data_IF_333885576125
#
_entry.id   IF_333885576125
#
_cell.length_a   1.000
_cell.length_b   1.000
_cell.length_c   1.000
_cell.angle_alpha   90.00
_cell.angle_beta   90.00
_cell.angle_gamma   90.00
#
_symmetry.space_group_name_H-M   'P 1'
#
loop_
_entity.id
_entity.type
_entity.pdbx_description
1 polymer ?
#
# COMPACT_ATOMS: atom_id res chain seq x y z
N UNK A 1 -9.32 7.14 2.23
CA UNK A 1 -8.82 6.10 1.20
C UNK A 1 -7.52 5.60 2.13
N UNK A 2 -6.98 4.02 2.54
CA UNK A 2 -5.98 3.84 3.40
C UNK A 2 -5.04 4.32 3.72
N UNK A 3 -3.89 4.90 2.71
CA UNK A 3 -3.07 5.47 2.47
C UNK A 3 -3.41 7.49 2.82
N UNK A 4 -4.22 8.05 2.38
CA UNK A 4 -4.13 9.22 2.65
C UNK A 4 -4.75 9.21 4.15
N UNK A 5 -5.51 8.57 5.05
CA UNK A 5 -5.82 8.60 6.41
C UNK A 5 -4.21 7.95 6.95
N UNK A 6 -3.19 7.36 6.60
CA UNK A 6 -1.98 7.17 7.51
C UNK A 6 -1.38 8.07 6.97
N UNK A 7 -0.82 8.83 5.91
CA UNK A 7 -0.09 10.00 5.30
C UNK A 7 -0.59 11.21 6.16
N UNK A 8 -2.01 11.58 6.66
CA UNK A 8 -2.65 11.98 7.48
C UNK A 8 -2.20 12.48 8.88
N UNK A 9 -2.22 10.97 9.43
CA UNK A 9 -1.61 10.74 10.76
C UNK A 9 -0.47 10.77 10.61
N UNK A 10 1.28 10.20 9.98
CA UNK A 10 2.21 11.14 9.79
C UNK A 10 2.39 12.03 9.39
N UNK A 11 1.61 12.98 8.81
CA UNK A 11 1.88 14.46 9.42
C UNK A 11 2.01 15.37 10.17
N UNK A 12 0.37 14.78 11.09
CA UNK A 12 0.06 15.05 12.00
C UNK A 12 1.49 14.90 13.69
N UNK A 13 1.53 13.87 13.27
CA UNK A 13 1.60 13.14 14.64
C UNK A 13 3.47 12.66 14.80
N UNK A 14 3.88 12.71 13.72
CA UNK A 14 5.64 12.04 12.97
C UNK A 14 6.29 13.54 12.83
N UNK A 15 5.51 14.01 11.73
CA UNK A 15 6.70 14.99 10.90
C UNK A 15 6.07 16.41 11.54
N UNK A 16 4.84 16.79 12.22
CA UNK A 16 4.38 17.66 12.81
C UNK A 16 4.39 18.71 11.71
N UNK A 17 3.34 18.56 10.65
CA UNK A 17 3.51 19.39 9.62
C UNK A 17 1.47 19.38 9.51
N UNK A 18 1.11 20.58 9.08
CA UNK A 18 -0.21 20.57 8.64
C UNK A 18 -0.63 20.94 7.23
N UNK A 19 -0.17 19.87 6.16
CA UNK A 19 -0.20 20.47 4.43
C UNK A 19 -1.80 20.56 4.26
N UNK A 20 -2.13 21.58 2.91
CA UNK A 20 -3.53 21.54 2.98
C UNK A 20 -3.57 19.80 1.86
N UNK A 21 -4.18 19.19 1.93
CA UNK A 21 -4.47 17.72 1.41
C UNK A 21 -5.76 18.16 0.25
N UNK A 22 -5.29 17.98 -0.96
CA UNK A 22 -6.10 18.59 -2.14
C UNK A 22 -6.25 16.94 -3.11
N UNK A 23 -7.40 16.30 -3.69
CA UNK A 23 -7.12 15.36 -4.54
C UNK A 23 -6.49 15.72 -5.69
N UNK A 24 -5.19 14.62 -6.07
CA UNK A 24 -4.51 14.86 -7.31
C UNK A 24 -4.89 14.07 -7.87
N UNK A 25 -4.72 14.12 -9.87
CA UNK A 25 -4.56 13.11 -10.76
C UNK A 25 -3.59 11.86 -10.46
N UNK A 26 -3.44 11.10 -10.38
CA UNK A 26 -2.71 9.74 -10.16
C UNK A 26 -2.12 9.06 -11.49
N UNK A 27 -2.69 9.67 -12.65
CA UNK A 27 -1.85 9.41 -14.04
C UNK A 27 -0.31 9.93 -13.61
N UNK A 28 0.66 9.08 -14.63
CA UNK A 28 1.89 8.99 -14.47
C UNK A 28 2.46 10.27 -15.15
N UNK A 29 1.30 11.00 -16.09
CA UNK A 29 2.11 12.20 -16.96
C UNK A 29 1.82 13.33 -15.91
N UNK A 30 0.88 13.30 -15.33
CA UNK A 30 0.86 14.12 -14.18
C UNK A 30 1.61 14.08 -13.05
N UNK A 31 2.01 12.95 -12.75
CA UNK A 31 3.16 12.40 -11.53
C UNK A 31 4.36 12.75 -12.16
N UNK A 32 4.79 13.06 -13.22
CA UNK A 32 6.34 13.36 -14.22
C UNK A 32 6.30 14.79 -14.28
N UNK A 33 5.07 15.40 -13.35
CA UNK A 33 5.48 17.00 -13.99
C UNK A 33 5.63 17.85 -12.29
N UNK A 34 6.06 16.89 -11.55
CA UNK A 34 6.65 17.65 -10.20
C UNK A 34 7.56 18.79 -10.26
N UNK A 35 7.04 20.12 -9.82
CA UNK A 35 8.00 21.59 -9.89
C UNK A 35 7.16 22.11 -10.86
N UNK A 36 6.28 21.74 -11.90
CA UNK A 36 5.41 22.76 -12.69
C UNK A 36 3.88 22.94 -11.96
N UNK A 37 3.59 22.44 -10.87
CA UNK A 37 2.20 22.47 -10.12
C UNK A 37 2.49 23.14 -8.94
N UNK A 38 1.61 23.35 -8.43
CA UNK A 38 1.49 24.53 -7.19
C UNK A 38 1.81 23.38 -5.84
N UNK A 39 1.97 22.61 -5.90
CA UNK A 39 1.82 21.20 -5.41
C UNK A 39 3.43 20.88 -4.46
N UNK A 40 3.88 20.80 -3.18
CA UNK A 40 5.23 20.40 -3.08
C UNK A 40 5.37 18.99 -2.72
N UNK A 41 4.29 18.08 -2.53
CA UNK A 41 4.62 17.00 -2.65
C UNK A 41 3.27 16.21 -3.22
N UNK A 42 3.42 14.66 -3.28
CA UNK A 42 2.05 14.05 -3.69
C UNK A 42 2.33 12.68 -2.87
N UNK A 43 1.13 12.08 -2.50
CA UNK A 43 0.84 10.93 -2.38
C UNK A 43 0.93 9.90 -3.43
N UNK A 44 1.49 8.59 -4.01
CA UNK A 44 1.04 7.70 -5.08
C UNK A 44 1.15 6.44 -4.26
N UNK A 45 0.38 5.44 -4.98
CA UNK A 45 -0.17 4.24 -5.10
C UNK A 45 -0.13 3.32 -5.83
N UNK A 46 0.07 2.15 -5.47
CA UNK A 46 0.03 1.00 -6.61
C UNK A 46 1.21 1.29 -8.13
N UNK A 47 0.71 0.93 -8.91
CA UNK A 47 1.84 1.10 -10.35
C UNK A 47 2.70 1.99 -10.49
N UNK A 48 1.76 3.63 -10.45
CA UNK A 48 2.26 4.53 -10.29
C UNK A 48 3.19 4.79 -9.24
N UNK A 49 3.45 4.72 -8.17
CA UNK A 49 4.17 4.23 -6.98
C UNK A 49 5.71 3.19 -7.16
N UNK A 50 5.37 2.36 -7.78
CA UNK A 50 6.44 1.13 -8.39
C UNK A 50 7.45 1.93 -9.81
N UNK A 51 6.48 1.87 -10.42
CA UNK A 51 7.06 3.20 -11.51
C UNK A 51 8.19 4.27 -11.31
N UNK A 52 7.84 4.80 -10.41
CA UNK A 52 8.38 6.42 -9.72
C UNK A 52 9.23 6.08 -9.32
N UNK A 53 9.25 4.68 -8.92
CA UNK A 53 10.05 4.08 -7.90
C UNK A 53 11.63 3.42 -8.61
N UNK A 54 11.66 2.58 -9.52
CA UNK A 54 11.81 1.81 -10.64
C UNK A 54 13.03 3.14 -11.72
N UNK A 55 12.27 4.06 -12.33
CA UNK A 55 12.99 5.41 -12.66
C UNK A 55 13.96 6.34 -12.22
N UNK A 56 13.83 5.92 -10.70
CA UNK A 56 15.28 6.47 -9.83
C UNK A 56 16.39 5.84 -9.36
N UNK A 57 16.30 3.98 -9.51
CA UNK A 57 17.15 3.19 -9.11
C UNK A 57 18.03 3.31 -10.92
N UNK A 58 17.17 3.50 -12.26
CA UNK A 58 17.98 3.76 -13.46
C UNK A 58 17.71 2.88 -14.64
N UNK A 59 18.14 3.71 -15.60
CA UNK A 59 17.74 3.26 -16.95
C UNK A 59 16.52 3.48 -17.94
N UNK A 60 16.20 4.59 -18.02
CA UNK A 60 15.09 4.79 -18.78
C UNK A 60 14.88 6.52 -19.27
N UNK A 61 15.26 6.50 -20.09
CA UNK A 61 15.02 7.92 -20.86
C UNK A 61 13.16 8.05 -21.19
N UNK A 62 12.99 9.03 -20.20
CA UNK A 62 11.62 9.15 -20.45
C UNK A 62 10.86 9.87 -19.01
N UNK A 63 11.46 10.06 -17.75
CA UNK A 63 10.40 10.93 -17.27
C UNK A 63 11.42 10.93 -15.47
N UNK A 64 11.30 12.57 -16.44
CA UNK A 64 12.50 13.76 -15.24
C UNK A 64 12.03 14.15 -13.95
N UNK A 65 11.02 13.67 -13.30
CA UNK A 65 10.41 14.00 -12.16
C UNK A 65 11.70 13.95 -11.23
N UNK A 66 12.38 14.27 -10.93
CA UNK A 66 13.30 14.08 -9.30
C UNK A 66 12.77 14.44 -8.35
N UNK A 67 11.79 13.89 -7.69
CA UNK A 67 11.22 13.85 -6.29
C UNK A 67 12.67 14.20 -5.43
N UNK A 68 13.28 15.22 -4.81
CA UNK A 68 13.95 15.64 -4.20
C UNK A 68 14.23 14.66 -2.70
N UNK A 69 12.75 13.85 -2.32
CA UNK A 69 12.43 13.20 -0.96
C UNK A 69 11.07 12.12 -1.17
N UNK A 70 11.67 10.54 -1.44
CA UNK A 70 10.73 9.67 -1.20
C UNK A 70 10.56 9.31 0.58
N UNK A 71 9.72 8.81 1.00
CA UNK A 71 8.90 9.10 1.74
C UNK A 71 8.12 7.21 1.74
N UNK A 72 8.57 6.17 2.19
CA UNK A 72 7.32 4.91 2.28
C UNK A 72 6.56 4.70 3.44
N UNK A 73 5.27 5.11 3.17
CA UNK A 73 4.53 5.31 4.00
C UNK A 73 4.64 3.78 5.19
N UNK A 74 4.39 2.75 4.75
CA UNK A 74 4.62 1.77 5.49
C UNK A 74 5.79 1.51 6.50
N UNK A 75 7.02 2.27 5.77
CA UNK A 75 8.20 1.96 6.53
C UNK A 75 8.30 3.20 7.69
N UNK A 76 7.53 4.56 7.64
CA UNK A 76 7.04 5.46 8.53
C UNK A 76 6.65 4.72 9.40
N UNK A 77 5.25 3.98 8.99
CA UNK A 77 4.73 3.65 10.41
C UNK A 77 5.35 2.20 11.17
N UNK A 78 6.08 1.78 10.26
CA UNK A 78 7.11 0.85 11.02
C UNK A 78 7.86 1.46 12.32
N UNK A 79 8.49 2.97 11.37
CA UNK A 79 9.54 3.30 12.40
C UNK A 79 9.12 4.12 13.87
N UNK A 80 8.17 4.61 13.33
CA UNK A 80 6.88 5.22 14.13
C UNK A 80 6.23 4.15 15.64
N UNK A 81 5.63 3.01 15.32
CA UNK A 81 4.95 2.18 15.89
C UNK A 81 5.69 0.73 16.49
N UNK A 82 6.81 0.32 15.89
CA UNK A 82 7.21 -0.86 15.61
C UNK A 82 6.23 -1.96 14.86
N UNK A 83 5.09 -1.54 14.50
CA UNK A 83 3.95 -2.64 13.53
C UNK A 83 4.42 -2.61 12.25
N UNK A 84 4.12 -4.09 11.66
CA UNK A 84 3.62 -3.90 10.05
C UNK A 84 2.17 -3.22 9.92
N UNK A 85 2.35 -2.47 8.65
CA UNK A 85 0.87 -2.26 8.55
C UNK A 85 0.62 -2.66 7.23
N UNK A 86 -0.82 -2.29 7.89
CA UNK A 86 -2.13 -3.44 6.70
C UNK A 86 -2.73 -2.32 5.92
N UNK A 87 -2.65 -2.31 4.49
CA UNK A 87 -3.02 -1.32 3.39
C UNK A 87 -4.40 -2.16 3.02
N UNK A 88 -4.70 -3.47 2.49
CA UNK A 88 -5.85 -3.95 2.74
C UNK A 88 -6.59 -5.62 2.92
N UNK A 89 -7.60 -5.64 3.08
CA UNK A 89 -7.88 -6.96 3.34
C UNK A 89 -8.85 -7.56 2.58
N UNK A 90 -9.27 -8.96 2.06
CA UNK A 90 -10.00 -9.56 1.53
C UNK A 90 -10.89 -9.38 3.12
N UNK A 91 -12.77 -9.40 2.72
CA UNK A 91 -13.94 -9.34 3.78
C UNK A 91 -14.86 -9.65 2.90
N UNK A 92 -14.93 -11.20 3.38
CA UNK A 92 -16.66 -11.42 3.43
C UNK A 92 -18.11 -10.83 4.05
N UNK A 93 -19.19 -10.08 3.84
CA UNK A 93 -20.30 -9.58 4.17
C UNK A 93 -20.48 -10.28 5.56
N UNK A 94 -20.96 -10.05 6.67
CA UNK A 94 -21.63 -11.18 7.42
C UNK A 94 -23.19 -11.79 7.05
N UNK A 95 -23.41 -11.09 5.85
CA UNK A 95 -24.64 -11.50 5.48
C UNK A 95 -24.33 -13.07 4.47
N UNK A 96 -23.30 -13.15 4.24
CA UNK A 96 -22.74 -14.40 3.50
C UNK A 96 -22.57 -15.61 3.94
N UNK A 97 -22.94 -16.59 3.35
CA UNK A 97 -23.41 -18.04 3.60
C UNK A 97 -21.70 -18.47 4.35
N UNK A 98 -21.73 -19.14 5.49
CA UNK A 98 -20.02 -19.48 5.93
C UNK A 98 -19.37 -20.19 4.96
N UNK A 99 -20.35 -21.92 4.40
CA UNK A 99 -19.10 -22.36 3.57
C UNK A 99 -18.83 -21.97 2.42
N UNK A 100 -19.45 -21.57 1.30
CA UNK A 100 -18.88 -20.39 0.25
C UNK A 100 -18.10 -19.22 0.48
N UNK A 101 -18.14 -18.68 1.92
CA UNK A 101 -16.99 -18.01 2.16
C UNK A 101 -15.62 -18.58 2.38
N UNK A 102 -15.41 -19.70 3.46
CA UNK A 102 -14.55 -20.69 3.38
C UNK A 102 -13.79 -20.87 2.15
N UNK A 103 -14.82 -21.44 1.60
CA UNK A 103 -14.63 -22.02 0.58
C UNK A 103 -13.82 -21.16 -0.88
N UNK A 104 -13.94 -19.57 -0.91
CA UNK A 104 -13.34 -18.73 -1.76
C UNK A 104 -11.99 -18.04 -0.80
N UNK A 105 -12.14 -18.10 0.31
CA UNK A 105 -10.86 -17.66 1.14
C UNK A 105 -9.79 -19.09 1.09
N UNK A 106 -10.12 -20.00 1.30
CA UNK A 106 -9.08 -21.64 0.47
C UNK A 106 -8.72 -21.14 -0.60
N UNK A 107 -9.09 -20.74 -1.86
CA UNK A 107 -8.80 -20.55 -2.92
C UNK A 107 -8.02 -19.37 -2.92
N UNK A 108 -8.32 -18.29 -2.70
CA UNK A 108 -7.45 -17.49 -2.61
C UNK A 108 -6.04 -17.77 -2.19
N UNK A 109 -6.46 -18.53 -0.66
CA UNK A 109 -4.99 -18.90 0.04
C UNK A 109 -4.31 -19.44 -1.15
N UNK A 110 -4.52 -20.54 -1.66
CA UNK A 110 -4.24 -21.59 -2.51
C UNK A 110 -3.32 -20.60 -3.90
N UNK A 111 -3.66 -19.36 -4.64
CA UNK A 111 -3.97 -18.57 -5.92
C UNK A 111 -2.67 -17.64 -4.87
N UNK A 112 -2.66 -17.27 -4.15
CA UNK A 112 -2.30 -16.87 -3.42
C UNK A 112 -0.51 -17.22 -2.85
N UNK A 113 -0.68 -18.35 -2.84
CA UNK A 113 0.69 -19.70 -2.21
C UNK A 113 1.38 -19.65 -3.96
N UNK A 114 0.57 -20.22 -4.89
CA UNK A 114 1.10 -20.08 -5.83
C UNK A 114 1.88 -19.16 -7.08
N UNK A 115 0.80 -17.85 -6.54
CA UNK A 115 1.92 -16.95 -7.22
C UNK A 115 3.30 -17.14 -6.65
N UNK A 116 3.60 -16.62 -5.02
CA UNK A 116 4.46 -16.75 -4.25
C UNK A 116 5.92 -17.40 -4.89
N UNK A 117 5.16 -18.77 -5.51
CA UNK A 117 6.36 -19.73 -6.18
C UNK A 117 6.48 -19.74 -7.07
N UNK A 118 5.87 -18.47 -8.01
CA UNK A 118 5.92 -18.52 -9.76
C UNK A 118 6.49 -16.96 -9.52
N UNK A 119 6.89 -16.43 -8.94
CA UNK A 119 7.24 -14.66 -8.58
C UNK A 119 7.98 -13.96 -10.06
N UNK A 120 8.66 -15.21 -10.59
CA UNK A 120 9.84 -14.49 -11.81
C UNK A 120 8.47 -15.35 -13.22
N UNK A 121 7.77 -15.66 -13.34
CA UNK A 121 6.63 -15.79 -14.58
C UNK A 121 5.66 -14.21 -14.63
N UNK A 122 5.20 -14.46 -13.15
CA UNK A 122 4.68 -12.89 -12.93
C UNK A 122 5.09 -11.57 -12.63
N UNK A 123 6.95 -11.73 -12.59
CA UNK A 123 7.48 -10.60 -12.82
C UNK A 123 7.59 -10.38 -14.12
N UNK A 124 8.01 -11.04 -15.34
CA UNK A 124 7.89 -11.15 -16.89
C UNK A 124 6.50 -10.32 -17.28
N UNK A 125 5.46 -11.07 -16.41
CA UNK A 125 4.20 -10.34 -16.40
C UNK A 125 3.89 -9.23 -16.79
N UNK A 126 4.00 -8.39 -15.33
CA UNK A 126 4.28 -7.12 -14.71
C UNK A 126 5.24 -6.50 -15.37
N UNK A 127 6.53 -6.88 -16.25
CA UNK A 127 7.24 -6.03 -16.86
C UNK A 127 6.71 -5.85 -18.30
N UNK A 128 6.30 -6.66 -18.62
CA UNK A 128 5.53 -6.16 -20.27
C UNK A 128 4.95 -5.28 -20.11
N UNK A 129 3.44 -5.37 -18.91
CA UNK A 129 2.72 -4.18 -18.83
C UNK A 129 3.13 -2.66 -18.27
N UNK A 130 4.10 -2.72 -17.52
CA UNK A 130 4.18 -1.43 -16.37
C UNK A 130 5.44 -0.57 -17.59
N UNK A 131 6.31 -1.92 -18.31
CA UNK A 131 7.61 -1.54 -18.03
C UNK A 131 8.61 -1.13 -17.57
N UNK A 132 8.15 -1.47 -16.17
CA UNK A 132 9.57 -1.80 -14.83
C UNK A 132 10.21 -3.17 -15.12
N UNK A 133 11.42 -2.80 -14.59
CA UNK A 133 12.41 -3.82 -14.88
C UNK A 133 12.22 -4.85 -14.23
N UNK A 134 12.04 -6.50 -14.46
CA UNK A 134 11.93 -7.62 -14.24
C UNK A 134 12.12 -7.80 -12.86
N UNK A 135 13.64 -7.42 -12.52
CA UNK A 135 14.33 -7.56 -11.01
C UNK A 135 13.13 -6.75 -10.26
N UNK A 136 13.32 -5.00 -10.34
CA UNK A 136 12.48 -4.57 -9.28
C UNK A 136 10.56 -4.94 -9.37
N UNK A 137 10.15 -5.38 -10.35
CA UNK A 137 8.89 -6.16 -10.16
C UNK A 137 9.29 -7.35 -8.89
N UNK A 138 10.38 -8.58 -9.44
CA UNK A 138 10.45 -9.74 -8.73
C UNK A 138 11.14 -9.10 -6.92
N UNK A 139 11.82 -7.51 -6.94
CA UNK A 139 12.33 -7.45 -5.28
C UNK A 139 10.90 -7.05 -4.91
N UNK A 140 9.90 -5.79 -6.11
CA UNK A 140 8.58 -5.16 -4.96
C UNK A 140 7.78 -6.50 -4.65
N UNK A 141 7.42 -7.59 -5.87
CA UNK A 141 6.60 -8.51 -4.97
C UNK A 141 6.97 -9.65 -4.22
N UNK A 142 8.35 -10.41 -3.80
CA UNK A 142 9.16 -10.33 -2.85
C UNK A 142 8.70 -9.50 -1.13
N UNK A 143 8.54 -8.22 -1.35
CA UNK A 143 8.45 -7.34 -0.61
C UNK A 143 7.12 -7.10 0.56
N UNK A 144 6.35 -7.42 -0.53
CA UNK A 144 4.89 -7.22 0.00
C UNK A 144 4.65 -8.85 1.24
N UNK A 145 3.79 -8.64 2.14
CA UNK A 145 3.12 -9.30 3.39
C UNK A 145 2.46 -9.45 2.88
N UNK A 146 1.80 -11.02 2.74
CA UNK A 146 0.59 -11.32 2.19
C UNK A 146 -0.35 -12.22 3.57
N UNK A 147 0.63 -12.05 4.40
CA UNK A 147 0.14 -12.56 5.53
C UNK A 147 -0.87 -11.87 6.50
N UNK A 148 -2.22 -12.25 7.55
CA UNK A 148 -2.63 -11.68 8.46
C UNK A 148 -2.25 -12.56 10.03
N UNK A 149 -1.32 -12.65 10.31
CA UNK A 149 -1.29 -12.90 11.82
C UNK A 149 -1.26 -11.99 12.95
N UNK A 150 -0.35 -11.92 13.65
CA UNK A 150 -1.30 -11.67 15.51
C UNK A 150 -0.15 -10.45 15.20
N UNK A 151 0.77 -9.83 14.90
CA UNK A 151 1.27 -8.64 14.29
C UNK A 151 0.59 -7.80 13.78
N UNK A 152 -0.17 -8.25 12.22
CA UNK A 152 -0.89 -7.67 11.17
C UNK A 152 -2.13 -7.33 11.72
N UNK A 153 -2.64 -8.15 13.10
CA UNK A 153 -3.78 -7.71 13.86
C UNK A 153 -3.49 -6.23 14.50
N UNK A 154 -2.53 -6.76 14.97
CA UNK A 154 -1.73 -5.27 16.42
C UNK A 154 -1.66 -4.29 15.56
N UNK A 155 -0.89 -4.33 14.64
CA UNK A 155 -0.73 -3.13 13.57
C UNK A 155 -2.19 -2.50 12.52
N UNK A 156 -2.76 -3.44 12.10
CA UNK A 156 -4.22 -2.82 11.90
C UNK A 156 -5.02 -2.32 12.96
N UNK A 157 -5.36 -2.88 14.48
CA UNK A 157 -5.32 -2.42 15.49
C UNK A 157 -5.68 -0.94 15.79
N UNK A 158 -4.03 -1.15 16.09
CA UNK A 158 -3.10 0.52 15.88
C UNK A 158 -3.62 1.62 15.07
N UNK A 159 -3.23 1.13 14.01
CA UNK A 159 -4.06 1.72 12.80
C UNK A 159 -5.76 2.60 13.08
N UNK A 160 -6.71 1.76 13.82
CA UNK A 160 -7.57 1.93 13.26
C UNK A 160 -7.81 2.83 15.00
N UNK A 161 -7.70 2.60 15.88
CA UNK A 161 -7.52 3.14 17.46
C UNK A 161 -6.80 4.64 17.10
N UNK A 162 -5.96 4.76 16.37
CA UNK A 162 -5.33 6.42 16.19
C UNK A 162 -6.33 6.70 15.44
N UNK A 163 -7.60 6.40 14.15
CA UNK A 163 -7.79 6.91 13.08
C UNK A 163 -9.20 7.47 14.20
N UNK A 164 -10.05 6.21 15.33
CA UNK A 164 -10.73 6.86 16.09
C UNK A 164 -10.75 8.01 17.11
N UNK A 165 -8.83 8.23 17.61
CA UNK A 165 -8.37 9.11 18.61
C UNK A 165 -8.67 10.12 17.62
N UNK A 166 -8.18 10.27 16.65
CA UNK A 166 -8.51 11.43 15.94
C UNK A 166 -10.04 11.75 15.04
N UNK A 167 -11.02 11.02 15.82
CA UNK A 167 -12.16 11.24 15.06
C UNK A 167 -12.18 11.12 13.72
N UNK A 168 -11.76 10.64 12.63
CA UNK A 168 -11.77 10.09 11.51
C UNK A 168 -12.95 8.90 11.08
N UNK A 169 -12.95 7.86 12.06
CA UNK A 169 -13.68 6.75 12.10
C UNK A 169 -14.63 6.87 13.13
N UNK A 170 -16.07 6.22 13.27
CA UNK A 170 -16.51 6.11 14.51
C UNK A 170 -15.94 4.79 15.40
N UNK A 171 -15.57 5.09 16.65
CA UNK A 171 -15.23 4.15 17.33
C UNK A 171 -15.97 2.79 17.48
N UNK A 172 -15.60 1.24 17.29
CA UNK A 172 -15.92 0.31 17.12
C UNK A 172 -14.39 -0.85 17.44
N UNK A 173 -15.37 -2.29 17.36
CA UNK A 173 -14.40 -3.22 17.13
C UNK A 173 -14.13 -3.91 16.03
N UNK A 174 -12.97 -4.32 15.39
CA UNK A 174 -12.58 -5.53 14.13
C UNK A 174 -13.07 -7.05 15.13
N UNK A 175 -13.67 -7.27 14.30
CA UNK A 175 -13.93 -8.98 14.59
C UNK A 175 -13.27 -9.79 12.97
N UNK A 176 -12.26 -10.66 13.17
CA UNK A 176 -12.09 -11.13 11.55
C UNK A 176 -12.53 -12.80 12.83
N UNK A 177 -13.25 -13.44 11.50
CA UNK A 177 -13.78 -14.54 11.66
C UNK A 177 -12.26 -15.53 11.50
N UNK A 178 -12.06 -16.50 12.80
CA UNK A 178 -10.87 -17.45 12.46
C UNK A 178 -11.58 -18.73 11.01
N UNK A 179 -10.21 -18.72 10.49
CA UNK A 179 -10.07 -19.40 9.94
C UNK A 179 -9.24 -20.65 10.63
N UNK A 180 -9.58 -21.55 10.89
CA UNK A 180 -8.69 -22.80 11.50
C UNK A 180 -7.57 -23.00 10.88
#
# INVERSE_FOLDING_TARGET
MTSVALVELLAENVWRVRPEFVPGNSELADIARFGEEEHEARLVIGDAALILNDARHGVGEGTQATYPYVYDLGSEWKAWTGLPFVFAVWVAQRTTPVAPALSAHASLIASRDWGLAHLDELAEQATRVTGVARAACVDYFQGLDYGLGYEHLAGLTEFFRRLVAAGRVPNGSLAFLPAA
#
